data_IF_264989096564
#
_entry.id   IF_264989096564
#
_cell.length_a   1.000
_cell.length_b   1.000
_cell.length_c   1.000
_cell.angle_alpha   90.00
_cell.angle_beta   90.00
_cell.angle_gamma   90.00
#
_symmetry.space_group_name_H-M   'P 1'
#
loop_
_entity.id
_entity.type
_entity.pdbx_description
1 polymer ?
#
# COMPACT_ATOMS: atom_id res chain seq x y z
N UNK A 1 -3.74 -12.28 -19.39
CA UNK A 1 -4.83 -11.43 -18.70
C UNK A 1 -3.78 -10.58 -17.65
N UNK A 2 -3.67 -9.83 -17.75
CA UNK A 2 -2.71 -8.80 -16.67
C UNK A 2 -4.26 -8.25 -15.45
N UNK A 3 -3.82 -9.42 -14.22
CA UNK A 3 -5.28 -9.22 -12.80
C UNK A 3 -4.69 -7.49 -12.96
N UNK A 4 -5.78 -7.04 -13.40
CA UNK A 4 -5.81 -5.53 -12.96
C UNK A 4 -6.46 -5.69 -10.94
N UNK A 5 -5.31 -5.93 -10.59
CA UNK A 5 -5.64 -5.47 -9.24
C UNK A 5 -5.83 -3.94 -9.53
N UNK A 6 -7.54 -3.75 -9.20
CA UNK A 6 -8.22 -2.68 -9.39
C UNK A 6 -8.35 -1.75 -8.12
N UNK A 7 -7.71 -0.30 -7.75
CA UNK A 7 -7.76 -0.39 -6.68
C UNK A 7 -8.40 -0.84 -5.23
N UNK A 8 -9.93 -0.50 -5.91
CA UNK A 8 -10.70 -1.02 -5.23
C UNK A 8 -10.69 -2.65 -4.80
N UNK A 9 -10.04 -3.44 -5.46
CA UNK A 9 -9.96 -4.47 -5.04
C UNK A 9 -8.62 -5.13 -4.19
N UNK A 10 -7.66 -4.08 -3.94
CA UNK A 10 -6.49 -4.11 -3.21
C UNK A 10 -7.44 -3.31 -1.87
N UNK A 11 -8.21 -2.64 -1.96
CA UNK A 11 -8.30 -2.27 -0.71
C UNK A 11 -9.62 -2.66 -0.15
N UNK A 12 -10.39 -3.78 -0.54
CA UNK A 12 -10.81 -4.84 -0.08
C UNK A 12 -9.86 -6.05 0.61
N UNK A 13 -9.42 -6.11 0.01
CA UNK A 13 -8.07 -7.44 0.37
C UNK A 13 -7.36 -6.86 1.50
N UNK A 14 -7.20 -5.48 1.52
CA UNK A 14 -6.81 -5.34 3.19
C UNK A 14 -7.45 -5.18 4.23
N UNK A 15 -8.76 -4.55 3.93
CA UNK A 15 -9.63 -5.10 4.50
C UNK A 15 -10.28 -6.37 5.38
N UNK A 16 -10.08 -7.45 4.45
CA UNK A 16 -10.33 -8.92 4.57
C UNK A 16 -8.70 -9.22 5.97
N UNK A 17 -7.47 -8.39 4.97
CA UNK A 17 -6.41 -9.14 5.87
C UNK A 17 -6.54 -8.40 7.57
N UNK A 18 -7.31 -7.44 7.54
CA UNK A 18 -7.13 -6.58 9.00
C UNK A 18 -8.18 -7.24 9.79
N UNK A 19 -9.30 -8.16 8.72
CA UNK A 19 -10.02 -8.80 9.93
C UNK A 19 -9.24 -10.06 10.10
N UNK A 20 -8.93 -10.72 9.60
CA UNK A 20 -7.75 -11.82 9.82
C UNK A 20 -7.32 -11.23 11.32
N UNK A 21 -6.20 -10.12 10.87
CA UNK A 21 -5.51 -10.16 11.94
C UNK A 21 -6.05 -9.96 13.37
N UNK A 22 -7.69 -9.43 13.34
CA UNK A 22 -8.07 -9.30 14.51
C UNK A 22 -8.43 -10.50 15.65
N UNK A 23 -8.04 -11.91 14.76
CA UNK A 23 -7.83 -12.65 15.35
C UNK A 23 -6.60 -13.39 16.12
N UNK A 24 -5.69 -12.68 15.90
CA UNK A 24 -4.29 -12.76 15.97
C UNK A 24 -3.55 -12.03 17.06
N UNK A 25 -3.30 -13.55 17.96
CA UNK A 25 -2.49 -12.01 19.22
C UNK A 25 -1.87 -11.45 18.63
N UNK A 26 -1.32 -9.91 19.11
CA UNK A 26 -0.67 -8.36 18.98
C UNK A 26 0.80 -9.19 19.13
N UNK A 27 1.64 -8.73 18.44
CA UNK A 27 2.74 -8.99 19.06
C UNK A 27 3.26 -10.18 18.54
N UNK A 28 2.64 -11.16 18.44
CA UNK A 28 3.28 -13.00 17.80
C UNK A 28 3.62 -12.48 16.38
N UNK A 29 4.18 -13.92 16.33
CA UNK A 29 4.83 -14.04 14.96
C UNK A 29 4.05 -13.73 13.51
N UNK A 30 2.75 -14.20 14.09
CA UNK A 30 1.25 -14.31 13.04
C UNK A 30 0.70 -12.54 12.55
N UNK A 31 1.06 -11.73 13.79
CA UNK A 31 0.45 -10.85 14.14
C UNK A 31 1.62 -10.09 12.99
N UNK A 32 2.79 -10.07 13.01
CA UNK A 32 3.78 -8.95 12.42
C UNK A 32 3.62 -9.85 11.22
N UNK A 33 3.60 -10.94 10.82
CA UNK A 33 3.92 -11.12 9.58
C UNK A 33 2.02 -10.50 8.69
N UNK A 34 1.41 -10.82 9.50
CA UNK A 34 0.06 -9.91 8.34
C UNK A 34 0.26 -8.33 8.51
N UNK A 35 0.53 -8.08 9.56
CA UNK A 35 0.87 -6.04 9.34
C UNK A 35 1.73 -6.30 8.47
N UNK A 36 2.98 -6.98 8.32
CA UNK A 36 4.07 -6.29 6.91
C UNK A 36 3.27 -6.68 5.89
N UNK A 37 2.24 -7.76 5.88
CA UNK A 37 1.48 -8.00 4.62
C UNK A 37 0.78 -7.07 3.91
N UNK A 38 0.05 -6.37 5.03
CA UNK A 38 -0.86 -5.21 5.31
C UNK A 38 -0.48 -3.75 4.61
N UNK A 39 1.18 -3.81 5.23
CA UNK A 39 2.08 -2.63 4.77
C UNK A 39 2.06 -2.83 3.40
N UNK A 40 2.43 -3.89 2.74
CA UNK A 40 3.29 -3.88 1.40
C UNK A 40 2.18 -3.17 0.70
N UNK A 41 0.95 -4.31 0.85
CA UNK A 41 -0.57 -3.79 -0.33
C UNK A 41 -0.97 -2.57 0.27
N UNK A 42 -0.91 -1.93 1.33
CA UNK A 42 -0.97 -0.82 1.55
C UNK A 42 0.02 0.78 0.81
N UNK A 43 1.14 -0.28 0.59
CA UNK A 43 2.12 0.71 0.17
C UNK A 43 2.41 0.88 -1.74
N UNK A 44 1.46 -0.21 -2.12
CA UNK A 44 1.32 -0.75 -3.26
C UNK A 44 -0.23 -0.30 -3.89
N UNK A 45 -1.19 0.01 -2.61
CA UNK A 45 -2.33 0.83 -3.11
C UNK A 45 -1.78 2.72 -3.11
N UNK A 46 -0.83 2.80 -2.91
CA UNK A 46 -0.65 4.69 -2.27
C UNK A 46 -0.11 4.45 -3.64
N UNK A 47 0.96 3.72 -4.36
CA UNK A 47 1.80 3.74 -5.57
C UNK A 47 0.40 3.98 -6.75
N UNK A 48 -0.50 3.26 -6.45
CA UNK A 48 -1.55 3.16 -7.29
C UNK A 48 -1.95 4.64 -7.43
N UNK A 49 -2.84 4.88 -6.48
CA UNK A 49 -3.28 5.96 -6.11
C UNK A 49 -2.58 7.35 -6.52
N UNK A 50 -1.37 7.61 -6.58
CA UNK A 50 -0.25 8.26 -6.80
C UNK A 50 -0.40 8.08 -8.28
N UNK A 51 0.03 6.67 -8.83
CA UNK A 51 0.15 6.77 -10.43
C UNK A 51 -0.95 7.28 -11.16
N UNK A 52 -2.31 7.03 -10.48
CA UNK A 52 -3.22 7.84 -11.01
C UNK A 52 -3.82 9.33 -10.67
N UNK A 53 -2.75 9.90 -10.13
CA UNK A 53 -2.48 11.14 -9.76
C UNK A 53 -1.06 11.83 -10.51
N UNK A 54 -0.82 11.37 -11.05
CA UNK A 54 0.67 11.48 -11.49
C UNK A 54 0.83 11.61 -12.64
N UNK A 55 0.23 13.06 -13.52
CA UNK A 55 1.13 13.97 -14.08
C UNK A 55 1.84 14.91 -13.39
N UNK A 56 2.02 14.79 -11.84
CA UNK A 56 2.00 15.85 -11.06
C UNK A 56 3.10 16.00 -9.52
N UNK A 57 3.66 14.02 -9.52
CA UNK A 57 3.99 14.38 -8.35
C UNK A 57 5.17 13.61 -7.95
N UNK A 58 6.46 13.70 -8.98
CA UNK A 58 8.05 13.49 -8.94
C UNK A 58 7.97 13.82 -7.28
N UNK A 59 8.49 12.96 -6.22
CA UNK A 59 9.15 12.98 -4.97
C UNK A 59 10.31 12.90 -5.13
N UNK A 60 11.34 14.16 -5.56
CA UNK A 60 12.80 14.32 -5.51
C UNK A 60 13.05 14.69 -6.80
N UNK A 61 12.97 15.99 -7.20
CA UNK A 61 13.84 16.92 -7.89
C UNK A 61 14.06 18.31 -6.85
N UNK A 62 15.21 17.96 -6.05
CA UNK A 62 15.65 19.08 -5.37
C UNK A 62 15.99 20.50 -5.99
N UNK A 63 15.12 21.47 -6.12
CA UNK A 63 15.48 22.23 -6.74
C UNK A 63 16.66 23.19 -5.65
N UNK A 64 17.61 23.25 -6.17
CA UNK A 64 18.56 23.84 -6.39
C UNK A 64 19.27 24.62 -7.67
N UNK A 65 18.19 24.79 -8.26
CA UNK A 65 18.18 25.86 -9.45
C UNK A 65 18.35 27.38 -8.90
N UNK A 66 19.36 27.51 -8.34
CA UNK A 66 19.90 29.09 -8.23
C UNK A 66 21.87 29.45 -8.88
N UNK A 67 21.62 29.81 -10.48
CA UNK A 67 22.41 30.52 -11.27
C UNK A 67 23.23 29.42 -12.37
#
# INVERSE_FOLDING_TARGET
MINEESISGLEEEIIEIEKVKQHCIPGSLQWNNIDSIIAEKKRKLSILKQGNCEADYMPGCGGSCER
#
